data_IF_857919788962
#
_entry.id   IF_857919788962
#
_cell.length_a   1.000
_cell.length_b   1.000
_cell.length_c   1.000
_cell.angle_alpha   90.00
_cell.angle_beta   90.00
_cell.angle_gamma   90.00
#
_symmetry.space_group_name_H-M   'P 1'
#
loop_
_entity.id
_entity.type
_entity.pdbx_description
1 polymer ?
#
# COMPACT_ATOMS: atom_id res chain seq x y z
N UNK A 1 45.97 -14.09 22.87
CA UNK A 1 45.05 -14.89 22.69
C UNK A 1 45.12 -16.58 22.36
N UNK A 2 44.41 -17.34 22.57
CA UNK A 2 45.37 -18.53 22.86
C UNK A 2 44.01 -19.23 20.60
N UNK A 3 45.02 -20.14 20.21
CA UNK A 3 44.78 -20.16 18.59
C UNK A 3 43.84 -21.32 18.57
N UNK A 4 43.27 -21.66 19.46
CA UNK A 4 41.72 -22.12 19.42
C UNK A 4 40.91 -21.24 19.46
N UNK A 5 40.90 -19.86 19.72
CA UNK A 5 39.85 -18.94 19.97
C UNK A 5 39.72 -17.97 18.43
N UNK A 6 41.06 -17.94 17.64
CA UNK A 6 41.29 -17.72 16.39
C UNK A 6 40.96 -18.39 15.43
N UNK A 7 40.58 -19.77 15.24
CA UNK A 7 40.19 -20.89 14.64
C UNK A 7 39.02 -20.70 14.47
N UNK A 8 38.18 -20.49 15.75
CA UNK A 8 36.50 -20.54 16.19
C UNK A 8 36.41 -18.93 15.49
N UNK A 9 36.35 -17.84 15.52
CA UNK A 9 36.53 -16.55 15.24
C UNK A 9 36.50 -16.85 13.39
N UNK A 10 37.89 -17.24 12.82
CA UNK A 10 37.77 -17.57 11.21
C UNK A 10 36.24 -18.53 10.79
N UNK A 11 35.97 -19.84 11.70
CA UNK A 11 34.67 -20.28 11.06
C UNK A 11 33.44 -19.60 11.59
N UNK A 12 33.18 -18.95 12.10
CA UNK A 12 32.13 -17.89 12.48
C UNK A 12 32.10 -17.17 11.30
N UNK A 13 32.96 -16.39 11.10
CA UNK A 13 33.17 -15.18 9.63
C UNK A 13 33.10 -16.10 8.67
N UNK A 14 33.50 -17.06 8.13
CA UNK A 14 33.08 -17.92 7.12
C UNK A 14 31.72 -18.17 6.64
N UNK A 15 31.18 -19.01 7.77
CA UNK A 15 29.81 -18.87 7.84
C UNK A 15 29.03 -18.21 7.60
N UNK A 16 29.14 -16.96 8.26
CA UNK A 16 28.36 -15.38 8.14
C UNK A 16 28.44 -14.63 6.50
N UNK A 17 29.65 -14.86 6.16
CA UNK A 17 30.00 -15.05 4.87
C UNK A 17 29.15 -15.46 3.89
N UNK A 18 29.46 -17.41 3.96
CA UNK A 18 28.35 -18.15 3.33
C UNK A 18 26.91 -18.22 3.32
N UNK A 19 26.32 -17.44 4.68
CA UNK A 19 24.84 -17.43 4.71
C UNK A 19 24.57 -15.87 3.81
N UNK A 20 25.24 -14.82 4.02
CA UNK A 20 25.05 -13.86 3.39
C UNK A 20 24.99 -14.23 1.69
N UNK A 21 26.07 -14.90 1.19
CA UNK A 21 26.21 -14.91 -0.23
C UNK A 21 25.00 -15.62 -0.38
N UNK A 22 24.72 -16.75 -0.01
CA UNK A 22 23.59 -18.07 0.18
C UNK A 22 22.17 -16.66 0.18
N UNK A 23 22.44 -15.76 0.66
CA UNK A 23 20.60 -14.83 0.78
C UNK A 23 20.85 -14.27 -0.34
N UNK A 24 21.87 -13.77 -0.35
CA UNK A 24 21.28 -12.52 -1.66
C UNK A 24 21.66 -13.26 -3.26
N UNK A 25 21.94 -14.69 -3.34
CA UNK A 25 21.59 -15.17 -4.53
C UNK A 25 20.19 -16.48 -4.69
N UNK A 26 19.14 -16.44 -3.39
CA UNK A 26 18.20 -16.94 -3.55
C UNK A 26 17.50 -15.98 -3.32
N UNK A 27 17.61 -14.76 -2.95
CA UNK A 27 16.86 -13.60 -2.55
C UNK A 27 17.28 -12.16 -3.32
N UNK A 28 17.69 -12.52 -4.87
CA UNK A 28 18.05 -11.43 -5.69
C UNK A 28 17.28 -10.56 -5.20
N UNK A 29 17.75 -9.08 -5.07
CA UNK A 29 16.58 -7.23 -5.14
C UNK A 29 16.28 -7.38 -6.43
N UNK A 30 14.90 -7.48 -6.50
CA UNK A 30 14.40 -6.62 -7.93
C UNK A 30 14.95 -6.19 -8.40
N UNK A 31 14.39 -6.53 -9.69
CA UNK A 31 14.87 -5.69 -10.85
C UNK A 31 14.72 -4.09 -10.66
N UNK A 32 15.39 -3.28 -10.96
CA UNK A 32 14.91 -1.75 -10.88
C UNK A 32 13.66 -1.36 -11.36
N UNK A 33 13.80 -1.97 -13.04
CA UNK A 33 12.42 -1.44 -13.52
C UNK A 33 10.79 -2.45 -12.95
N UNK A 34 11.35 -3.35 -12.15
CA UNK A 34 10.35 -4.00 -11.10
C UNK A 34 9.73 -3.28 -10.25
N UNK A 35 10.37 -2.67 -9.77
CA UNK A 35 9.97 -1.11 -8.48
C UNK A 35 9.18 -0.07 -8.69
N UNK A 36 9.57 0.27 -10.32
CA UNK A 36 8.70 1.27 -10.38
C UNK A 36 7.40 2.16 -10.75
N UNK A 37 6.58 1.02 -11.16
CA UNK A 37 4.88 0.65 -10.63
C UNK A 37 4.76 0.48 -9.02
N UNK A 38 5.75 -0.45 -8.17
CA UNK A 38 5.26 0.21 -6.94
C UNK A 38 5.36 1.50 -5.92
N UNK A 39 6.94 1.71 -6.53
CA UNK A 39 7.19 3.39 -5.89
C UNK A 39 6.16 4.26 -6.30
N UNK A 40 6.16 3.85 -7.68
CA UNK A 40 4.47 5.24 -8.12
C UNK A 40 3.21 5.26 -7.82
N UNK A 41 2.74 4.42 -7.48
CA UNK A 41 1.58 3.21 -6.42
C UNK A 41 1.76 4.19 -5.30
N UNK A 42 3.00 4.07 -4.61
CA UNK A 42 3.19 4.95 -3.20
C UNK A 42 3.34 6.18 -3.49
N UNK A 43 3.87 6.63 -4.85
CA UNK A 43 3.99 8.28 -4.83
C UNK A 43 2.58 8.63 -4.92
N UNK A 44 1.85 7.96 -5.54
CA UNK A 44 0.20 8.82 -6.35
C UNK A 44 -0.55 8.72 -5.32
N UNK A 45 -0.75 7.50 -4.19
CA UNK A 45 -1.06 7.34 -3.01
C UNK A 45 -1.00 8.21 -1.58
N UNK A 46 0.30 8.83 -1.36
CA UNK A 46 0.81 9.92 -0.37
C UNK A 46 0.11 11.35 -1.37
N UNK A 47 0.24 11.17 -2.74
CA UNK A 47 -0.25 12.84 -3.20
C UNK A 47 -1.71 12.69 -3.24
N UNK A 48 -2.40 11.53 -3.19
CA UNK A 48 -4.11 11.75 -2.95
C UNK A 48 -4.90 11.95 -1.89
N UNK A 49 -3.96 11.18 -0.60
CA UNK A 49 -3.62 11.83 0.38
C UNK A 49 -3.74 12.85 1.22
N UNK A 50 -2.46 13.84 0.53
CA UNK A 50 -2.67 15.43 0.54
C UNK A 50 -3.49 15.82 -0.08
N UNK A 51 -4.14 15.74 -1.03
CA UNK A 51 -5.39 16.56 -1.64
C UNK A 51 -6.46 15.89 -0.71
N UNK A 52 -6.77 15.03 -0.50
CA UNK A 52 -7.78 14.71 0.39
C UNK A 52 -7.91 15.39 1.67
N UNK A 53 -7.08 15.86 2.30
CA UNK A 53 -6.33 16.19 3.67
C UNK A 53 -6.17 17.27 3.79
N UNK A 54 -6.08 18.14 2.60
CA UNK A 54 -5.99 19.61 2.42
C UNK A 54 -4.69 19.76 3.31
N UNK A 55 -3.36 18.95 3.40
CA UNK A 55 -2.03 19.20 3.74
C UNK A 55 -1.85 19.43 5.41
N UNK A 56 -2.64 18.68 6.19
CA UNK A 56 -2.88 18.59 7.53
C UNK A 56 -3.39 17.29 8.13
N UNK A 57 -2.99 16.85 9.26
CA UNK A 57 -3.44 15.77 10.09
C UNK A 57 -2.66 14.29 10.00
N UNK A 58 -3.29 13.74 11.12
CA UNK A 58 -2.32 12.46 11.01
C UNK A 58 -3.15 11.11 9.66
N UNK A 59 -2.10 10.44 9.08
CA UNK A 59 -2.65 9.97 8.25
C UNK A 59 -1.98 8.09 8.96
N UNK A 60 -3.18 7.04 8.61
CA UNK A 60 -2.69 5.57 9.10
C UNK A 60 -2.28 4.84 7.84
N UNK A 61 -1.23 4.31 7.35
CA UNK A 61 -1.38 3.39 6.65
C UNK A 61 -1.73 2.14 6.58
N UNK A 62 -2.27 1.18 5.62
CA UNK A 62 -2.62 -0.45 6.04
C UNK A 62 -2.09 -0.97 5.05
N UNK A 63 -1.23 -1.53 4.91
CA UNK A 63 -1.07 -2.65 4.18
C UNK A 63 -1.42 -4.37 4.25
N UNK A 64 -1.75 -4.96 3.06
CA UNK A 64 -2.20 -5.94 2.91
C UNK A 64 -1.05 -7.23 3.54
N UNK A 65 -1.12 -7.87 4.74
CA UNK A 65 -0.69 -9.05 4.88
C UNK A 65 -1.40 -10.45 4.98
N UNK A 66 -0.06 -11.19 3.84
CA UNK A 66 -0.29 -12.44 4.20
C UNK A 66 0.67 -13.54 4.91
N UNK A 67 0.18 -14.56 5.36
CA UNK A 67 0.38 -15.07 6.70
C UNK A 67 1.86 -14.23 6.67
N UNK A 68 3.03 -14.94 6.68
CA UNK A 68 4.66 -14.88 7.12
C UNK A 68 5.19 -14.11 6.18
N UNK A 69 4.81 -13.85 4.91
CA UNK A 69 5.27 -13.96 3.68
C UNK A 69 5.98 -12.06 3.38
N UNK A 70 7.02 -11.67 3.65
CA UNK A 70 7.52 -10.33 3.57
C UNK A 70 7.09 -10.36 1.46
N UNK A 71 6.49 -9.28 1.38
CA UNK A 71 6.33 -8.58 0.37
C UNK A 71 7.32 -7.13 -0.27
N UNK A 72 8.62 -7.91 -1.22
CA UNK A 72 9.14 -6.49 -1.20
C UNK A 72 8.37 -5.61 -1.99
N UNK A 73 7.69 -5.86 -2.98
CA UNK A 73 6.91 -4.84 -3.41
C UNK A 73 5.89 -3.86 -2.59
N UNK A 74 5.57 -4.54 -1.59
CA UNK A 74 5.14 -3.71 -0.64
C UNK A 74 5.70 -2.40 -0.21
N UNK A 75 6.91 -2.94 0.20
CA UNK A 75 8.02 -2.46 0.92
C UNK A 75 8.56 -1.10 0.47
N UNK A 76 8.47 -1.14 -0.89
CA UNK A 76 8.49 -0.43 -2.01
C UNK A 76 7.50 0.69 -1.71
N UNK A 77 6.11 0.02 -2.25
CA UNK A 77 5.16 0.96 -2.35
C UNK A 77 5.05 1.62 -0.64
N UNK A 78 5.51 1.10 0.52
CA UNK A 78 5.36 2.14 1.64
C UNK A 78 6.20 2.85 1.58
N UNK A 79 7.65 2.71 0.73
CA UNK A 79 8.69 3.36 1.36
C UNK A 79 8.46 4.66 0.95
N UNK A 80 8.20 4.57 -0.33
CA UNK A 80 7.74 5.52 -1.31
C UNK A 80 6.18 6.07 -1.03
N UNK A 81 5.71 5.84 -0.26
CA UNK A 81 4.17 6.85 0.37
C UNK A 81 4.95 7.90 1.55
N UNK A 82 5.76 6.77 2.37
CA UNK A 82 6.42 7.50 3.66
C UNK A 82 7.10 8.55 3.12
N UNK A 83 7.81 8.40 2.21
CA UNK A 83 9.00 9.55 1.81
C UNK A 83 8.10 10.50 1.05
N UNK A 84 7.28 9.94 0.49
CA UNK A 84 6.62 11.30 -0.70
C UNK A 84 5.52 12.21 1.02
N UNK A 85 5.14 11.51 1.69
CA UNK A 85 4.16 11.98 3.22
C UNK A 85 5.13 13.22 3.59
N UNK A 86 6.15 12.48 4.42
CA UNK A 86 7.05 12.98 4.62
C UNK A 86 7.58 14.74 3.98
N UNK A 87 7.76 14.99 2.85
CA UNK A 87 7.61 16.62 2.12
C UNK A 87 6.75 17.13 2.37
N UNK A 88 5.77 16.87 3.23
CA UNK A 88 4.67 17.87 3.81
C UNK A 88 4.39 17.87 5.16
N UNK A 89 4.80 18.90 6.35
CA UNK A 89 5.34 19.04 7.11
C UNK A 89 4.46 19.05 8.31
N UNK A 90 2.93 19.18 8.02
CA UNK A 90 1.57 19.03 8.43
C UNK A 90 0.93 18.27 8.23
N UNK A 91 1.79 17.24 8.07
CA UNK A 91 1.26 15.39 7.73
C UNK A 91 1.85 14.38 8.18
N UNK A 92 0.96 14.05 9.39
CA UNK A 92 1.99 12.94 9.91
C UNK A 92 1.74 11.42 9.60
N UNK A 93 2.44 10.55 8.84
CA UNK A 93 2.31 9.40 9.07
C UNK A 93 2.35 8.60 10.62
N UNK A 94 1.18 8.19 11.39
CA UNK A 94 0.94 7.78 12.95
C UNK A 94 1.25 6.89 13.02
N UNK A 95 1.05 5.79 12.19
CA UNK A 95 1.09 4.13 12.42
C UNK A 95 1.16 3.75 10.77
N UNK A 96 1.40 2.14 10.79
CA UNK A 96 1.23 1.54 9.59
C UNK A 96 1.04 0.71 10.11
N UNK A 97 -0.17 -0.05 10.00
CA UNK A 97 -1.00 -1.63 10.16
C UNK A 97 -0.73 -2.52 9.06
N UNK A 98 -0.95 -3.60 9.27
CA UNK A 98 -0.84 -4.32 8.73
C UNK A 98 -2.85 -5.36 8.90
N UNK A 99 -3.15 -6.12 7.84
CA UNK A 99 -4.40 -6.56 7.68
C UNK A 99 -4.52 -7.63 6.91
N UNK A 100 -4.86 -9.22 7.55
CA UNK A 100 -4.69 -10.21 6.66
C UNK A 100 -5.85 -10.26 5.14
N UNK A 101 -5.27 -10.10 4.59
CA UNK A 101 -6.15 -10.70 3.05
C UNK A 101 -6.17 -12.18 2.90
N UNK A 102 -7.40 -12.49 2.84
CA UNK A 102 -8.43 -13.66 2.22
C UNK A 102 -7.57 -13.96 0.75
N UNK A 103 -7.34 -14.93 0.49
CA UNK A 103 -7.25 -15.55 -1.15
C UNK A 103 -8.69 -15.65 -1.46
N UNK A 104 -8.54 -14.92 -3.17
CA UNK A 104 -9.63 -15.35 -3.92
C UNK A 104 -9.63 -17.26 -4.39
N UNK A 105 -10.83 -17.64 -3.88
CA UNK A 105 -11.00 -19.18 -4.08
C UNK A 105 -11.47 -19.60 -2.57
N UNK A 106 -10.46 -19.32 -1.21
CA UNK A 106 -11.01 -20.04 -0.38
C UNK A 106 -12.46 -19.63 0.05
N UNK A 107 -13.20 -20.50 0.66
CA UNK A 107 -15.21 -20.63 0.71
C UNK A 107 -15.37 -18.94 1.25
N UNK A 108 -14.97 -18.23 0.42
CA UNK A 108 -15.42 -16.65 0.95
C UNK A 108 -14.79 -16.09 -0.23
N UNK A 109 -15.41 -15.02 -0.75
CA UNK A 109 -15.17 -14.05 -1.69
C UNK A 109 -13.50 -13.25 -1.72
N UNK A 110 -13.27 -13.86 -1.13
CA UNK A 110 -11.58 -13.04 -0.41
C UNK A 110 -11.56 -11.53 -0.06
N UNK A 111 -11.22 -10.99 0.68
CA UNK A 111 -11.14 -10.06 0.86
C UNK A 111 -10.57 -9.64 2.51
N UNK A 112 -10.60 -8.44 2.99
CA UNK A 112 -10.58 -7.88 4.24
C UNK A 112 -12.03 -8.20 5.15
N UNK A 113 -11.61 -8.28 6.38
CA UNK A 113 -12.54 -8.90 7.18
C UNK A 113 -13.20 -6.75 7.64
N UNK A 114 -13.95 -6.65 7.25
CA UNK A 114 -14.94 -5.41 7.06
C UNK A 114 -14.37 -5.23 8.93
N UNK A 115 -14.80 -6.16 9.87
CA UNK A 115 -14.79 -5.79 11.28
C UNK A 115 -13.36 -5.64 11.76
N UNK A 116 -12.83 -6.22 11.01
CA UNK A 116 -11.07 -6.42 11.73
C UNK A 116 -10.79 -4.73 10.98
N UNK A 117 -10.85 -4.14 10.14
CA UNK A 117 -11.05 -3.17 9.53
C UNK A 117 -11.58 -1.95 10.46
N UNK A 118 -12.72 -2.35 10.52
CA UNK A 118 -13.62 -1.08 11.50
C UNK A 118 -12.87 -0.94 13.32
N UNK A 119 -12.06 -2.13 13.52
CA UNK A 119 -11.36 -2.29 15.20
C UNK A 119 -10.08 -1.21 14.36
N UNK A 120 -9.64 -1.41 13.60
CA UNK A 120 -8.36 -0.79 12.67
C UNK A 120 -8.61 0.48 13.35
N UNK A 121 -9.65 1.16 12.17
CA UNK A 121 -9.70 2.51 12.26
C UNK A 121 -10.64 2.75 13.83
N UNK A 122 -11.14 2.56 14.46
CA UNK A 122 -11.31 2.73 15.89
C UNK A 122 -10.38 3.11 16.88
N UNK A 123 -8.91 2.02 16.76
CA UNK A 123 -7.85 2.10 17.22
C UNK A 123 -7.19 3.54 17.30
N UNK A 124 -7.42 3.38 15.85
CA UNK A 124 -6.90 5.28 15.54
C UNK A 124 -7.71 6.28 15.73
N UNK A 125 -8.42 6.41 16.23
CA UNK A 125 -9.47 7.65 16.49
C UNK A 125 -8.92 8.59 16.21
N UNK A 126 -7.38 9.35 16.44
CA UNK A 126 -7.06 10.31 16.20
C UNK A 126 -6.39 10.70 14.79
N UNK A 127 -6.45 9.59 13.80
CA UNK A 127 -6.05 9.76 12.64
C UNK A 127 -7.31 10.55 11.73
N UNK A 128 -6.95 11.53 11.17
CA UNK A 128 -8.01 11.47 9.84
C UNK A 128 -8.06 11.22 8.82
N UNK A 129 -6.95 11.01 8.21
CA UNK A 129 -6.88 10.17 6.97
C UNK A 129 -6.36 8.37 6.98
N UNK A 130 -7.05 7.54 6.12
CA UNK A 130 -6.49 5.92 6.07
C UNK A 130 -6.25 5.63 4.94
N UNK A 131 -4.75 5.07 4.55
CA UNK A 131 -5.03 4.78 2.88
C UNK A 131 -4.33 3.48 2.91
N UNK A 132 -5.32 2.71 2.08
CA UNK A 132 -5.17 1.21 2.44
C UNK A 132 -4.61 0.67 0.45
N UNK A 133 -3.72 0.11 0.97
CA UNK A 133 -3.29 -1.07 -0.05
C UNK A 133 -3.63 -2.28 -0.17
N UNK A 134 -4.63 -2.43 1.22
CA UNK A 134 -5.22 -3.91 0.90
C UNK A 134 -6.78 -3.49 0.49
N UNK A 135 -6.96 -2.43 -0.20
CA UNK A 135 -8.23 -2.24 -0.71
C UNK A 135 -9.43 -2.33 0.19
N UNK A 136 -10.51 -1.85 -0.11
CA UNK A 136 -11.65 -1.47 0.96
C UNK A 136 -12.54 -2.47 0.82
N UNK A 137 -12.71 -2.96 2.24
CA UNK A 137 -14.12 -4.10 2.90
C UNK A 137 -15.10 -3.69 2.39
N UNK A 138 -16.06 -4.74 2.05
CA UNK A 138 -17.47 -4.75 1.79
C UNK A 138 -18.14 -3.79 3.58
N UNK A 139 -18.75 -2.67 3.52
CA UNK A 139 -19.75 -2.90 4.42
C UNK A 139 -21.02 -2.74 4.00
N UNK A 140 -21.55 -3.05 5.38
CA UNK A 140 -23.49 -3.07 5.58
C UNK A 140 -23.47 -0.86 5.24
N UNK A 141 -24.79 -0.46 5.29
CA UNK A 141 -24.81 1.01 5.22
C UNK A 141 -24.70 1.58 6.77
N UNK A 142 -24.48 0.92 8.12
CA UNK A 142 -24.71 1.01 9.46
C UNK A 142 -23.60 0.82 9.88
N UNK A 143 -22.37 0.23 9.47
CA UNK A 143 -21.02 -0.30 9.44
C UNK A 143 -20.28 1.01 8.54
N UNK A 144 -20.67 1.72 7.33
CA UNK A 144 -20.46 2.98 6.86
C UNK A 144 -20.27 4.23 7.79
N UNK A 145 -21.69 3.77 8.22
CA UNK A 145 -22.31 5.28 9.24
C UNK A 145 -21.19 5.43 10.50
N UNK A 146 -20.55 4.53 11.22
CA UNK A 146 -19.63 4.38 11.95
C UNK A 146 -18.07 4.92 11.66
N UNK A 147 -18.00 4.92 10.38
CA UNK A 147 -16.74 5.66 9.91
C UNK A 147 -16.65 7.33 9.41
N UNK A 148 -17.69 7.57 9.72
CA UNK A 148 -18.20 8.82 9.18
C UNK A 148 -17.10 10.11 9.74
N UNK A 149 -16.67 10.79 9.19
CA UNK A 149 -15.72 11.93 9.48
C UNK A 149 -14.41 11.71 8.98
N UNK A 150 -13.94 10.38 8.88
CA UNK A 150 -12.66 9.64 8.20
C UNK A 150 -12.19 9.73 6.72
N UNK A 151 -11.27 10.45 6.10
CA UNK A 151 -11.18 10.30 4.77
C UNK A 151 -10.25 8.75 4.65
N UNK A 152 -10.64 8.18 3.46
CA UNK A 152 -10.07 7.04 2.82
C UNK A 152 -9.43 7.24 1.40
N UNK A 153 -7.94 6.37 1.44
CA UNK A 153 -7.69 6.69 0.08
C UNK A 153 -7.55 4.83 -0.33
N UNK A 154 -8.05 4.50 -1.16
CA UNK A 154 -7.73 2.83 -1.85
C UNK A 154 -6.82 2.82 -2.69
N UNK A 155 -6.16 1.86 -2.44
CA UNK A 155 -5.04 0.80 -3.77
C UNK A 155 -5.86 -0.39 -4.20
N UNK A 156 -6.60 -0.20 -5.15
CA UNK A 156 -6.68 -1.25 -5.48
C UNK A 156 -8.45 -0.88 -6.06
N UNK A 157 -9.09 -1.72 -6.30
CA UNK A 157 -10.63 -1.67 -7.54
C UNK A 157 -11.36 -3.00 -7.68
N UNK A 158 -10.97 -3.74 -6.93
CA UNK A 158 -11.85 -5.21 -6.94
C UNK A 158 -13.36 -4.96 -6.01
N UNK A 159 -13.23 -3.65 -5.52
CA UNK A 159 -14.44 -3.68 -4.80
C UNK A 159 -15.63 -3.11 -5.52
N UNK A 160 -17.10 -3.58 -5.72
CA UNK A 160 -17.81 -3.72 -6.84
C UNK A 160 -18.65 -2.27 -6.19
N UNK A 161 -18.84 -2.02 -4.93
CA UNK A 161 -19.39 -0.38 -4.47
C UNK A 161 -18.43 0.21 -4.62
N UNK A 162 -16.78 0.48 -5.20
CA UNK A 162 -16.18 1.55 -5.16
C UNK A 162 -16.75 3.03 -5.70
N UNK A 163 -17.48 2.83 -6.55
CA UNK A 163 -18.21 3.83 -7.63
C UNK A 163 -18.96 4.45 -6.36
N UNK A 164 -20.05 3.52 -5.44
CA UNK A 164 -20.76 4.32 -4.89
C UNK A 164 -19.94 4.97 -3.54
N UNK A 165 -19.08 4.08 -2.95
CA UNK A 165 -18.39 5.17 -1.53
C UNK A 165 -17.43 5.78 -2.36
N UNK A 166 -16.72 6.55 -3.43
CA UNK A 166 -16.81 7.86 -4.12
C UNK A 166 -17.65 8.63 -4.10
N UNK A 167 -18.68 8.31 -4.80
CA UNK A 167 -19.95 9.74 -4.69
C UNK A 167 -20.72 9.73 -3.90
N UNK A 168 -20.22 8.86 -3.17
CA UNK A 168 -21.06 9.08 -1.37
C UNK A 168 -19.94 10.13 -0.20
N UNK A 169 -19.02 10.05 -0.82
CA UNK A 169 -17.83 10.84 -0.02
C UNK A 169 -17.05 10.02 1.01
N UNK A 170 -17.85 8.28 0.93
CA UNK A 170 -16.44 7.47 1.98
C UNK A 170 -15.22 7.06 1.64
N UNK A 171 -15.30 7.05 0.29
CA UNK A 171 -13.60 7.03 -0.25
C UNK A 171 -13.29 8.36 -0.87
N UNK A 172 -12.35 9.37 -0.89
CA UNK A 172 -12.05 10.05 -1.35
C UNK A 172 -11.40 10.11 -2.88
N UNK A 173 -10.66 9.22 -2.85
CA UNK A 173 -9.69 8.63 -3.72
C UNK A 173 -9.53 7.08 -3.91
N UNK A 174 -9.33 6.97 -5.27
CA UNK A 174 -9.08 5.17 -5.59
C UNK A 174 -7.94 5.30 -6.41
N UNK A 175 -7.00 4.93 -6.64
CA UNK A 175 -5.75 4.26 -7.29
C UNK A 175 -5.95 2.64 -8.13
N UNK A 176 -7.24 2.79 -9.05
CA UNK A 176 -7.25 1.78 -10.10
C UNK A 176 -6.69 1.36 -11.70
N UNK A 177 -6.18 0.21 -11.58
CA UNK A 177 -5.76 -0.10 -12.59
C UNK A 177 -6.37 0.26 -14.09
N UNK A 178 -5.94 0.55 -14.82
CA UNK A 178 -6.43 1.29 -15.71
C UNK A 178 -7.15 -0.09 -16.83
N UNK A 179 -8.39 0.50 -17.33
CA UNK A 179 -9.41 -0.74 -18.20
C UNK A 179 -8.74 -0.44 -19.64
N UNK A 180 -7.93 0.89 -20.25
CA UNK A 180 -7.50 0.97 -21.51
C UNK A 180 -5.88 1.56 -21.06
N UNK A 181 -4.95 0.68 -21.88
CA UNK A 181 -3.96 1.43 -21.69
C UNK A 181 -3.83 3.02 -21.90
N UNK A 182 -2.86 3.57 -21.15
CA UNK A 182 -2.93 5.36 -21.72
C UNK A 182 -1.91 5.09 -23.60
N UNK A 183 -2.31 5.73 -24.25
CA UNK A 183 -1.99 5.82 -25.65
C UNK A 183 -0.56 6.82 -25.38
N UNK A 184 0.37 5.78 -25.45
CA UNK A 184 1.93 5.97 -25.33
C UNK A 184 2.70 4.88 -25.85
N UNK A 185 2.93 5.16 -27.47
CA UNK A 185 4.18 4.23 -27.96
C UNK A 185 5.35 3.65 -27.23
N UNK A 186 5.99 5.32 -25.97
CA UNK A 186 7.29 4.62 -25.16
C UNK A 186 7.52 4.19 -24.10
N UNK A 187 8.68 3.62 -23.78
CA UNK A 187 8.00 2.62 -22.57
C UNK A 187 8.01 3.89 -21.24
N UNK A 188 7.50 3.60 -20.41
CA UNK A 188 7.62 4.82 -19.29
C UNK A 188 9.21 4.48 -18.58
N UNK A 189 9.53 5.90 -18.03
CA UNK A 189 11.16 5.49 -18.08
C UNK A 189 11.12 5.78 -16.31
N UNK A 190 9.91 6.60 -15.41
CA UNK A 190 10.08 6.58 -14.31
C UNK A 190 8.68 6.39 -13.85
N UNK A 191 8.72 5.84 -12.12
CA UNK A 191 8.14 5.30 -11.00
C UNK A 191 6.28 6.22 -11.70
N UNK A 192 6.67 7.75 -12.12
CA UNK A 192 5.24 8.06 -12.06
C UNK A 192 4.46 8.00 -13.17
N UNK A 193 5.66 7.83 -14.47
CA UNK A 193 5.30 7.48 -15.84
C UNK A 193 4.77 6.12 -15.90
N UNK A 194 5.35 5.27 -15.04
CA UNK A 194 5.14 3.27 -14.85
C UNK A 194 3.22 3.84 -14.26
N UNK A 195 3.13 4.45 -13.21
CA UNK A 195 1.80 4.67 -12.21
C UNK A 195 0.65 5.07 -14.05
N UNK A 196 0.41 6.13 -14.55
CA UNK A 196 0.01 6.82 -15.13
C UNK A 196 -0.33 6.19 -16.57
N UNK A 197 0.70 4.96 -17.15
CA UNK A 197 0.37 4.47 -18.11
C UNK A 197 -0.39 2.94 -17.71
N UNK A 198 -0.21 2.82 -16.29
CA UNK A 198 -1.29 1.60 -16.14
C UNK A 198 -2.22 1.66 -14.98
N UNK A 199 -2.15 3.01 -14.38
CA UNK A 199 -2.87 3.03 -13.17
C UNK A 199 -3.92 4.85 -13.48
N UNK A 200 -4.44 4.72 -12.50
CA UNK A 200 -5.46 6.04 -12.63
C UNK A 200 -5.75 6.30 -11.18
N UNK A 201 -6.09 7.79 -10.81
CA UNK A 201 -6.44 8.19 -10.00
C UNK A 201 -7.94 8.83 -10.07
N UNK A 202 -9.04 7.87 -9.51
CA UNK A 202 -10.48 7.99 -9.64
C UNK A 202 -10.69 8.90 -8.17
N UNK A 203 -11.77 10.11 -8.58
CA UNK A 203 -12.39 10.49 -7.29
C UNK A 203 -13.60 10.69 -7.76
N UNK A 204 -14.52 11.10 -6.84
CA UNK A 204 -15.99 11.51 -7.54
C UNK A 204 -16.08 12.58 -8.71
N UNK A 205 -15.28 13.21 -8.54
CA UNK A 205 -15.40 13.98 -9.92
C UNK A 205 -15.67 12.77 -11.70
N UNK A 206 -14.80 11.92 -11.09
CA UNK A 206 -14.41 11.10 -12.29
C UNK A 206 -14.96 9.36 -12.30
N UNK A 207 -15.60 9.23 -11.18
CA UNK A 207 -16.13 7.93 -10.10
C UNK A 207 -16.83 6.68 -11.68
N UNK A 208 -17.30 8.31 -12.58
CA UNK A 208 -18.46 7.56 -13.99
C UNK A 208 -16.93 6.88 -15.19
N UNK A 209 -16.00 7.13 -14.56
CA UNK A 209 -14.85 6.11 -15.55
C UNK A 209 -15.01 4.79 -14.79
N UNK A 210 -15.27 4.13 -14.02
CA UNK A 210 -15.10 3.10 -12.92
C UNK A 210 -16.52 1.93 -14.10
N UNK A 211 -16.29 0.94 -14.05
CA UNK A 211 -17.22 0.08 -14.75
C UNK A 211 -18.44 -0.03 -13.62
#
# INVERSE_FOLDING_TARGET
MRKSNLITVLIVVIIAIAGAVIYRTQFPAPAPEATLLPEGIGIAAAEAAVQALGNQGKVVLILPKRGNFKNPMVEVQQAAFAKTLARHKDLTLSATESIEVERPGTMGAGGMDPAEFQQLVQRHADATGFVSFADFPEFSKEALASLKGKKFIVVGGANPALKSLLTGGVVQAALVPRTKPAASNKKPGSAREWFSATHEVVTAANANSLP
#
